data_IF_176474300534
#
_entry.id   IF_176474300534
#
_cell.length_a   1.000
_cell.length_b   1.000
_cell.length_c   1.000
_cell.angle_alpha   90.00
_cell.angle_beta   90.00
_cell.angle_gamma   90.00
#
_symmetry.space_group_name_H-M   'P 1'
#
loop_
_entity.id
_entity.type
_entity.pdbx_description
1 polymer ?
#
# COMPACT_ATOMS: atom_id res chain seq x y z
N UNK A 1 -36.28 -6.72 -0.74
CA UNK A 1 -35.51 -6.38 -0.28
C UNK A 1 -34.11 -6.24 -1.55
N UNK A 2 -33.93 -5.09 -2.26
CA UNK A 2 -33.01 -5.12 -3.28
C UNK A 2 -31.23 -5.44 -3.10
N UNK A 3 -30.35 -5.76 -3.97
CA UNK A 3 -29.41 -6.33 -3.49
C UNK A 3 -28.68 -4.99 -3.11
N UNK A 4 -28.79 -3.48 -3.55
CA UNK A 4 -28.80 -2.38 -3.58
C UNK A 4 -29.05 -2.06 -1.86
N UNK A 5 -30.07 -2.55 -1.56
CA UNK A 5 -30.47 -2.49 0.01
C UNK A 5 -30.13 -3.31 0.87
N UNK A 6 -29.07 -4.54 0.85
CA UNK A 6 -28.85 -5.38 1.66
C UNK A 6 -27.34 -4.78 1.58
N UNK A 7 -26.65 -3.93 0.54
CA UNK A 7 -25.01 -3.19 0.53
C UNK A 7 -25.33 -2.13 1.43
N UNK A 8 -26.22 -1.52 1.10
CA UNK A 8 -26.66 -0.04 1.79
C UNK A 8 -26.58 -0.36 3.68
N UNK A 9 -27.31 -1.34 3.41
CA UNK A 9 -27.90 -1.58 4.98
C UNK A 9 -26.82 -2.29 5.67
N UNK A 10 -25.60 -2.75 5.02
CA UNK A 10 -24.34 -3.61 5.75
C UNK A 10 -23.19 -2.66 6.04
N UNK A 11 -23.31 -1.29 4.58
CA UNK A 11 -22.14 -0.12 5.20
C UNK A 11 -22.77 0.50 5.57
N UNK A 12 -24.37 0.81 6.34
CA UNK A 12 -24.58 1.59 7.01
C UNK A 12 -24.41 1.08 8.69
N UNK A 13 -24.67 -0.26 9.28
CA UNK A 13 -24.05 -0.86 10.24
C UNK A 13 -23.12 -0.56 10.80
N UNK A 14 -21.95 -0.95 9.68
CA UNK A 14 -20.83 -0.35 9.99
C UNK A 14 -19.94 0.45 10.72
N UNK A 15 -20.98 1.76 9.40
CA UNK A 15 -20.75 3.18 10.61
C UNK A 15 -21.27 3.60 11.56
N UNK A 16 -22.51 3.02 12.48
CA UNK A 16 -22.71 2.55 13.84
C UNK A 16 -22.17 2.13 14.95
N UNK A 17 -20.53 1.77 14.27
CA UNK A 17 -19.49 1.09 15.36
C UNK A 17 -19.45 2.04 16.34
N UNK A 18 -20.08 2.33 17.96
CA UNK A 18 -19.82 3.61 18.77
C UNK A 18 -18.21 3.14 19.44
N UNK A 19 -17.95 1.42 19.22
CA UNK A 19 -16.30 1.09 19.63
C UNK A 19 -15.94 0.23 18.52
N UNK A 20 -14.44 0.14 19.00
CA UNK A 20 -13.93 -0.54 18.33
C UNK A 20 -14.48 -1.97 18.18
N UNK A 21 -14.78 -2.60 16.96
CA UNK A 21 -15.47 -3.88 17.19
C UNK A 21 -14.41 -4.65 17.66
N UNK A 22 -14.92 -6.16 18.34
CA UNK A 22 -14.18 -6.77 18.94
C UNK A 22 -13.73 -7.89 17.49
N UNK A 23 -12.84 -9.29 18.04
CA UNK A 23 -12.65 -10.21 17.12
C UNK A 23 -13.38 -10.93 16.79
N UNK A 24 -14.54 -11.64 17.51
CA UNK A 24 -15.47 -11.96 16.91
C UNK A 24 -16.62 -11.49 15.69
N UNK A 25 -17.05 -10.29 16.12
CA UNK A 25 -17.47 -8.97 14.81
C UNK A 25 -16.40 -8.74 14.29
N UNK A 26 -15.30 -8.65 14.25
CA UNK A 26 -14.60 -8.75 12.59
C UNK A 26 -14.52 -9.68 11.80
N UNK A 27 -14.78 -10.94 12.33
CA UNK A 27 -14.34 -12.12 11.88
C UNK A 27 -15.83 -12.45 11.32
N UNK A 28 -16.95 -11.97 11.71
CA UNK A 28 -18.45 -12.03 11.34
C UNK A 28 -18.38 -11.13 9.83
N UNK A 29 -17.63 -10.21 10.30
CA UNK A 29 -17.85 -8.86 8.78
C UNK A 29 -17.38 -9.41 7.72
N UNK A 30 -16.06 -10.19 8.05
CA UNK A 30 -15.07 -11.00 7.13
C UNK A 30 -15.88 -11.52 6.53
N UNK A 31 -17.03 -12.68 6.79
CA UNK A 31 -17.94 -13.73 6.09
C UNK A 31 -18.77 -12.99 5.25
N UNK A 32 -19.60 -11.73 6.14
CA UNK A 32 -20.77 -10.82 5.63
C UNK A 32 -20.24 -10.21 4.26
N UNK A 33 -19.14 -9.48 4.25
CA UNK A 33 -18.34 -8.62 3.30
C UNK A 33 -18.13 -9.70 1.96
N UNK A 34 -17.05 -11.08 2.18
CA UNK A 34 -17.10 -12.27 2.08
C UNK A 34 -18.24 -12.47 0.46
N UNK A 35 -19.20 -12.82 1.34
CA UNK A 35 -20.64 -13.72 0.76
C UNK A 35 -21.44 -12.50 -0.03
N UNK A 36 -21.41 -11.44 0.51
CA UNK A 36 -21.82 -10.09 -0.41
C UNK A 36 -20.77 -9.32 -1.80
N UNK A 37 -19.84 -9.58 -1.80
CA UNK A 37 -19.01 -9.99 -2.51
C UNK A 37 -19.29 -10.59 -3.75
N UNK A 38 -19.40 -12.02 -3.43
CA UNK A 38 -19.73 -12.83 -4.36
C UNK A 38 -21.02 -13.24 -4.74
N UNK A 39 -21.76 -12.49 -4.24
CA UNK A 39 -23.67 -12.36 -4.82
C UNK A 39 -23.34 -11.15 -6.06
N UNK A 40 -22.70 -10.17 -5.67
CA UNK A 40 -22.70 -9.02 -6.33
C UNK A 40 -21.65 -9.22 -7.45
N UNK A 41 -20.50 -10.03 -7.55
CA UNK A 41 -20.16 -10.25 -8.40
C UNK A 41 -20.68 -11.67 -9.44
N UNK A 42 -21.33 -12.12 -8.94
CA UNK A 42 -22.19 -13.24 -9.80
C UNK A 42 -23.22 -12.12 -11.18
N UNK A 43 -23.84 -11.23 -10.48
CA UNK A 43 -25.18 -10.30 -11.04
C UNK A 43 -24.18 -8.95 -11.85
N UNK A 44 -22.82 -8.77 -11.43
CA UNK A 44 -22.12 -7.45 -12.06
C UNK A 44 -21.55 -8.12 -13.69
N UNK A 45 -22.12 -8.85 -14.61
CA UNK A 45 -22.14 -8.83 -15.74
C UNK A 45 -21.87 -7.71 -16.82
N UNK A 46 -22.64 -6.25 -16.47
CA UNK A 46 -22.58 -4.93 -16.92
C UNK A 46 -22.13 -4.35 -16.34
N UNK A 47 -21.14 -4.13 -14.96
CA UNK A 47 -20.64 -3.19 -14.56
C UNK A 47 -21.36 -2.43 -13.67
N UNK A 48 -22.46 -2.42 -13.38
CA UNK A 48 -23.34 -1.39 -12.66
C UNK A 48 -23.52 -1.14 -11.25
N UNK A 49 -22.45 -2.53 -11.07
CA UNK A 49 -21.93 -2.63 -9.19
C UNK A 49 -20.96 -2.56 -8.78
N UNK A 50 -19.73 -1.98 -9.84
CA UNK A 50 -18.46 -1.86 -9.55
C UNK A 50 -18.25 -0.71 -8.31
N UNK A 51 -18.71 0.26 -8.31
CA UNK A 51 -18.20 1.07 -6.96
C UNK A 51 -18.91 0.17 -5.78
N UNK A 52 -20.38 -0.17 -6.05
CA UNK A 52 -20.74 -0.96 -4.35
C UNK A 52 -19.52 -2.11 -3.98
N UNK A 53 -18.81 -3.24 -5.49
CA UNK A 53 -17.87 -4.08 -5.06
C UNK A 53 -16.65 -3.44 -4.69
N UNK A 54 -16.38 -2.35 -4.92
CA UNK A 54 -15.16 -1.32 -4.89
C UNK A 54 -15.41 -0.98 -2.53
N UNK A 55 -16.53 -0.66 -2.47
CA UNK A 55 -16.91 -0.32 -1.03
C UNK A 55 -16.45 -1.52 -0.33
N UNK A 56 -17.24 -2.44 -1.22
CA UNK A 56 -17.32 -3.71 -0.17
C UNK A 56 -15.75 -4.42 0.25
N UNK A 57 -14.82 -3.95 -1.22
CA UNK A 57 -13.32 -4.48 -0.85
C UNK A 57 -12.50 -3.74 0.20
N UNK A 58 -13.25 -2.15 -0.10
CA UNK A 58 -12.87 -1.47 0.61
C UNK A 58 -12.74 -2.21 2.90
N UNK A 59 -14.19 -2.49 2.90
CA UNK A 59 -14.57 -2.84 4.23
C UNK A 59 -13.83 -3.90 4.77
N UNK A 60 -13.64 -4.86 3.48
CA UNK A 60 -13.11 -6.47 3.90
C UNK A 60 -11.56 -6.04 4.04
N UNK A 61 -10.89 -5.31 3.44
CA UNK A 61 -9.59 -4.91 3.62
C UNK A 61 -9.29 -4.03 4.76
N UNK A 62 -9.76 -3.23 4.93
CA UNK A 62 -10.00 -2.83 6.59
C UNK A 62 -10.05 -3.51 7.83
N UNK A 63 -11.07 -4.42 7.53
CA UNK A 63 -11.57 -5.75 8.75
C UNK A 63 -10.24 -6.77 8.69
N UNK A 64 -9.76 -7.04 7.71
CA UNK A 64 -8.58 -7.90 7.73
C UNK A 64 -7.10 -7.27 8.37
N UNK A 65 -7.00 -5.89 7.82
CA UNK A 65 -5.93 -5.02 9.28
C UNK A 65 -6.83 -5.16 10.38
N UNK A 66 -7.33 -4.24 10.65
CA UNK A 66 -7.83 -4.96 12.23
C UNK A 66 -7.93 -5.91 12.89
N UNK A 67 -8.06 -7.00 12.17
CA UNK A 67 -7.91 -8.54 12.56
C UNK A 67 -6.29 -8.81 12.85
N UNK A 68 -5.26 -8.00 12.25
CA UNK A 68 -3.93 -8.21 12.16
C UNK A 68 -3.70 -9.37 11.27
N UNK A 69 -4.94 -9.81 10.44
CA UNK A 69 -4.49 -11.11 9.21
C UNK A 69 -4.14 -10.48 8.05
N UNK A 70 -3.27 -10.54 7.44
CA UNK A 70 -2.75 -9.73 6.22
C UNK A 70 -2.70 -10.29 5.17
N UNK A 71 -3.02 -12.13 5.14
CA UNK A 71 -2.34 -13.19 4.25
C UNK A 71 -3.67 -12.88 3.23
N UNK A 72 -5.04 -12.63 3.70
CA UNK A 72 -6.31 -12.43 2.37
C UNK A 72 -6.29 -11.31 1.65
N UNK A 73 -5.62 -10.11 2.26
CA UNK A 73 -5.07 -8.89 1.30
C UNK A 73 -4.57 -8.83 0.15
N UNK A 74 -3.92 -9.99 -0.41
CA UNK A 74 -3.21 -10.27 -1.87
C UNK A 74 -4.63 -10.91 -2.64
N UNK A 75 -5.86 -11.62 -2.08
CA UNK A 75 -6.58 -12.14 -2.58
C UNK A 75 -7.93 -10.48 -2.87
N UNK A 76 -7.95 -10.01 -1.51
CA UNK A 76 -8.42 -8.47 -1.78
C UNK A 76 -8.15 -7.74 -3.20
N UNK A 77 -6.57 -7.67 -3.36
CA UNK A 77 -6.36 -6.73 -4.02
C UNK A 77 -6.41 -7.35 -5.17
N UNK A 78 -6.33 -8.29 -5.77
CA UNK A 78 -6.51 -9.31 -7.08
C UNK A 78 -8.10 -9.16 -7.02
N UNK A 79 -9.03 -9.21 -6.56
CA UNK A 79 -10.13 -9.33 -6.76
C UNK A 79 -10.99 -7.76 -7.14
N UNK A 80 -9.86 -6.65 -6.54
CA UNK A 80 -10.25 -5.42 -6.79
C UNK A 80 -9.54 -4.86 -8.19
N UNK A 81 -8.70 -5.52 -8.46
CA UNK A 81 -7.89 -5.64 -9.96
C UNK A 81 -9.04 -6.15 -11.01
N UNK A 82 -9.86 -7.29 -10.75
CA UNK A 82 -10.74 -7.79 -11.64
C UNK A 82 -11.79 -6.61 -11.69
N UNK A 83 -12.38 -5.71 -10.58
CA UNK A 83 -13.47 -4.72 -10.78
C UNK A 83 -12.74 -3.60 -11.62
N UNK A 84 -11.76 -3.25 -11.40
CA UNK A 84 -11.37 -1.72 -11.78
C UNK A 84 -11.06 -1.78 -13.45
N UNK A 85 -11.77 -0.66 -14.02
CA UNK A 85 -11.34 -0.55 -15.27
C UNK A 85 -10.84 0.67 -16.01
N UNK A 86 -9.56 0.95 -15.93
CA UNK A 86 -9.11 2.62 -16.17
C UNK A 86 -9.90 3.52 -16.81
N UNK A 87 -10.41 2.64 -17.76
CA UNK A 87 -10.98 3.13 -18.71
C UNK A 87 -12.55 3.60 -18.67
N UNK A 88 -13.26 3.01 -17.98
CA UNK A 88 -14.39 2.81 -17.57
C UNK A 88 -15.38 2.85 -15.95
N UNK A 89 -14.14 2.73 -15.26
CA UNK A 89 -14.96 3.18 -14.02
C UNK A 89 -14.40 4.67 -13.47
N UNK A 90 -15.21 5.36 -13.05
CA UNK A 90 -15.64 6.96 -12.52
C UNK A 90 -14.51 7.11 -11.91
N UNK A 91 -13.65 8.36 -11.89
CA UNK A 91 -12.88 9.07 -10.95
C UNK A 91 -12.96 9.13 -9.83
N UNK A 92 -14.48 9.57 -9.62
CA UNK A 92 -15.28 9.53 -8.21
C UNK A 92 -15.09 8.40 -6.76
N UNK A 93 -15.55 6.92 -7.88
CA UNK A 93 -15.07 5.73 -7.31
C UNK A 93 -14.13 5.46 -6.83
N UNK A 94 -12.80 5.77 -8.02
CA UNK A 94 -11.76 5.55 -7.80
C UNK A 94 -10.51 6.41 -6.21
N UNK A 95 -11.15 7.31 -6.14
CA UNK A 95 -10.79 8.53 -5.43
C UNK A 95 -11.28 8.34 -4.00
N UNK A 96 -12.49 7.58 -3.67
CA UNK A 96 -13.02 7.44 -2.30
C UNK A 96 -12.46 6.12 -2.18
N UNK A 97 -12.32 5.04 -3.22
CA UNK A 97 -11.93 3.88 -2.69
C UNK A 97 -10.14 3.13 -2.57
N UNK A 98 -9.81 3.72 -3.55
CA UNK A 98 -8.49 3.47 -4.33
C UNK A 98 -7.20 3.81 -2.95
N UNK A 99 -7.75 5.24 -2.58
CA UNK A 99 -6.32 5.10 -1.27
C UNK A 99 -6.49 4.18 -0.19
N UNK A 100 -7.78 4.00 0.40
CA UNK A 100 -8.15 3.11 1.05
C UNK A 100 -7.67 1.81 0.88
N UNK A 101 -8.02 0.98 0.17
CA UNK A 101 -7.75 -0.04 -0.52
C UNK A 101 -6.19 -0.28 -0.65
N UNK A 102 -5.21 0.62 -1.25
CA UNK A 102 -4.03 0.81 -1.61
C UNK A 102 -3.27 0.94 -0.08
N UNK A 103 -3.71 1.19 0.73
CA UNK A 103 -2.77 1.94 2.05
C UNK A 103 -3.38 0.65 2.88
N UNK A 104 -4.81 -0.44 3.19
CA UNK A 104 -4.80 -1.36 3.46
C UNK A 104 -3.94 -2.72 3.14
N UNK A 105 -4.03 -3.00 1.86
CA UNK A 105 -2.82 -4.15 1.13
C UNK A 105 -1.73 -3.60 1.60
N UNK A 106 -1.00 -1.89 1.29
CA UNK A 106 0.32 -2.22 1.61
C UNK A 106 0.46 -2.46 3.30
N UNK A 107 -0.28 -2.75 4.32
CA UNK A 107 -0.17 -3.57 5.55
C UNK A 107 0.76 -5.07 4.83
N UNK A 108 -0.29 -6.07 4.11
CA UNK A 108 0.86 -7.37 3.36
C UNK A 108 2.17 -7.25 3.08
N UNK A 109 2.87 -8.25 2.89
CA UNK A 109 4.01 -8.73 2.69
C UNK A 109 3.99 -8.60 0.72
N UNK A 110 3.38 -8.74 0.48
CA UNK A 110 3.16 -9.15 -0.94
C UNK A 110 2.89 -7.68 -1.61
N UNK A 111 3.91 -7.39 -2.66
CA UNK A 111 4.08 -6.51 -3.24
C UNK A 111 3.48 -5.70 -4.30
N UNK A 112 3.56 -7.13 -5.04
CA UNK A 112 3.17 -7.48 -6.71
C UNK A 112 1.82 -6.67 -6.52
N UNK A 113 0.89 -7.10 -6.27
CA UNK A 113 -0.78 -6.69 -6.48
C UNK A 113 -1.11 -4.99 -6.21
N UNK A 114 -0.08 -4.61 -4.50
CA UNK A 114 -0.05 -3.28 -4.36
C UNK A 114 0.11 -2.56 -5.56
N UNK A 115 1.86 -2.75 -6.40
CA UNK A 115 2.43 -2.21 -7.42
C UNK A 115 1.49 -1.54 -8.90
N UNK A 116 0.29 -3.16 -8.79
CA UNK A 116 -0.40 -2.76 -10.39
C UNK A 116 -1.60 -1.92 -9.50
N UNK A 117 -2.36 -2.37 -8.25
CA UNK A 117 -3.34 -1.27 -7.42
C UNK A 117 -2.73 0.56 -7.57
N UNK A 118 -1.32 0.50 -7.25
CA UNK A 118 -0.69 2.13 -7.56
C UNK A 118 -0.60 2.29 -9.05
N UNK A 119 -0.63 1.64 -10.01
CA UNK A 119 -0.23 1.75 -11.38
C UNK A 119 -1.44 2.23 -11.82
N UNK A 120 -2.56 1.32 -11.39
CA UNK A 120 -3.96 1.88 -11.80
C UNK A 120 -4.74 3.01 -11.62
N UNK A 121 -4.23 3.11 -10.18
CA UNK A 121 -4.91 4.42 -9.39
C UNK A 121 -4.09 5.99 -10.08
N UNK A 122 -2.71 5.61 -10.14
CA UNK A 122 -1.76 7.34 -10.85
C UNK A 122 -2.39 7.03 -12.28
N UNK A 123 -2.67 6.31 -13.08
CA UNK A 123 -3.19 6.21 -14.50
C UNK A 123 -4.39 7.31 -14.55
N UNK A 124 -5.25 6.44 -13.81
CA UNK A 124 -6.44 6.96 -13.49
C UNK A 124 -6.76 8.58 -13.52
N UNK A 125 -5.73 8.73 -12.11
CA UNK A 125 -5.84 10.10 -11.96
C UNK A 125 -5.09 11.16 -12.97
N UNK A 126 -4.23 10.23 -13.61
CA UNK A 126 -3.47 11.40 -15.03
C UNK A 126 -4.46 11.39 -15.86
N UNK A 127 -5.43 10.23 -16.27
CA UNK A 127 -5.95 10.47 -17.27
C UNK A 127 -7.65 11.63 -17.16
N UNK A 128 -7.71 11.93 -15.72
CA UNK A 128 -8.78 12.78 -15.06
C UNK A 128 -8.18 14.05 -14.81
N UNK A 129 -6.97 14.18 -15.35
CA UNK A 129 -6.38 15.71 -15.27
C UNK A 129 -6.03 15.81 -13.44
N UNK A 130 -6.41 14.83 -12.55
CA UNK A 130 -6.71 15.45 -11.45
C UNK A 130 -5.00 14.62 -10.36
N UNK A 131 -3.51 13.82 -11.44
CA UNK A 131 -2.37 13.82 -10.56
C UNK A 131 -2.17 15.27 -10.57
N UNK A 132 -1.76 15.43 -9.32
CA UNK A 132 -1.15 16.41 -8.59
C UNK A 132 0.19 16.35 -7.35
N UNK A 133 0.65 17.51 -6.78
CA UNK A 133 1.71 17.01 -5.83
C UNK A 133 1.08 16.50 -4.45
N UNK A 134 -0.58 15.92 -4.07
CA UNK A 134 -0.74 15.20 -3.23
C UNK A 134 -0.33 13.87 -3.38
N UNK A 135 -0.46 13.46 -4.98
CA UNK A 135 0.15 11.80 -5.14
C UNK A 135 1.62 11.71 -4.92
N UNK A 136 2.59 12.66 -4.57
CA UNK A 136 3.71 12.48 -4.58
C UNK A 136 4.44 11.49 -3.71
N UNK A 137 3.35 11.36 -2.47
CA UNK A 137 3.90 9.86 -1.92
C UNK A 137 3.64 8.60 -2.53
N UNK A 138 2.24 8.15 -3.71
CA UNK A 138 2.44 7.79 -3.84
C UNK A 138 2.85 6.83 -5.12
N UNK A 139 3.96 8.37 -5.74
CA UNK A 139 4.80 8.08 -6.99
C UNK A 139 5.68 7.21 -6.20
N UNK A 140 6.56 7.40 -5.30
CA UNK A 140 7.68 7.47 -4.35
C UNK A 140 7.36 6.06 -3.92
N UNK A 141 6.20 5.24 -3.00
CA UNK A 141 5.97 3.96 -3.30
C UNK A 141 5.90 3.14 -4.78
N UNK A 142 5.55 4.14 -5.40
CA UNK A 142 4.77 2.81 -6.75
C UNK A 142 6.45 2.76 -7.61
N UNK A 143 7.20 3.84 -7.88
CA UNK A 143 8.97 3.88 -8.11
C UNK A 143 9.75 2.50 -7.10
N UNK A 144 9.70 2.58 -5.89
CA UNK A 144 10.55 1.92 -4.75
C UNK A 144 10.01 0.66 -5.06
N UNK A 145 8.61 0.30 -5.39
CA UNK A 145 7.86 -1.30 -5.90
C UNK A 145 8.36 -1.30 -7.21
N UNK A 146 8.35 -0.74 -7.99
CA UNK A 146 8.81 -0.81 -9.62
C UNK A 146 10.18 -1.25 -9.53
N UNK A 147 11.36 -0.55 -8.82
CA UNK A 147 12.58 -1.07 -8.92
C UNK A 147 12.87 -2.77 -8.36
N UNK A 148 11.92 -2.89 -7.73
CA UNK A 148 11.89 -4.55 -6.74
C UNK A 148 11.25 -5.33 -7.46
N UNK A 149 10.02 -4.87 -8.39
CA UNK A 149 9.69 -6.10 -9.83
C UNK A 149 10.56 -6.05 -10.23
N UNK A 150 11.71 -6.22 -10.77
CA UNK A 150 12.15 -6.17 -12.20
C UNK A 150 11.44 -6.93 -13.28
N UNK A 151 10.74 -7.97 -13.17
CA UNK A 151 10.46 -8.53 -13.93
C UNK A 151 9.39 -8.33 -14.71
N UNK A 152 8.34 -7.11 -14.45
CA UNK A 152 7.32 -6.74 -14.94
C UNK A 152 7.13 -6.04 -16.35
N UNK A 153 7.86 -6.39 -17.79
CA UNK A 153 7.67 -5.87 -18.83
C UNK A 153 6.34 -5.72 -19.08
N UNK A 154 5.48 -6.40 -18.89
CA UNK A 154 3.82 -6.38 -19.53
C UNK A 154 3.44 -4.90 -19.06
N UNK A 155 3.55 -4.69 -17.62
CA UNK A 155 3.67 -3.89 -16.90
C UNK A 155 3.67 -1.86 -17.49
N UNK A 156 4.80 -2.09 -18.01
CA UNK A 156 5.35 -1.41 -18.75
C UNK A 156 4.80 -0.88 -19.56
N UNK A 157 4.41 -1.53 -20.39
CA UNK A 157 3.37 -1.40 -21.66
C UNK A 157 2.27 -0.47 -20.98
N UNK A 158 1.82 -0.72 -19.87
CA UNK A 158 0.67 0.29 -19.37
C UNK A 158 1.27 1.66 -19.09
N UNK A 159 2.61 2.07 -18.58
CA UNK A 159 3.40 3.20 -18.51
C UNK A 159 3.67 3.99 -19.55
N UNK A 160 2.59 4.48 -19.96
CA UNK A 160 3.19 5.22 -21.69
C UNK A 160 4.45 6.47 -21.10
N UNK A 161 4.85 6.83 -21.90
CA UNK A 161 6.08 8.18 -21.97
C UNK A 161 5.57 9.82 -21.42
N UNK A 162 3.71 9.40 -21.23
CA UNK A 162 3.46 10.53 -21.19
C UNK A 162 3.25 10.37 -19.23
N UNK A 163 2.78 9.69 -19.27
CA UNK A 163 2.16 9.14 -17.87
C UNK A 163 3.81 8.94 -17.02
N UNK A 164 4.60 8.39 -17.83
CA UNK A 164 5.94 8.14 -16.88
C UNK A 164 6.76 10.09 -16.73
N UNK A 165 6.79 10.86 -17.32
CA UNK A 165 6.98 12.13 -17.15
C UNK A 165 6.16 12.94 -16.38
N UNK A 166 4.94 12.90 -16.32
CA UNK A 166 4.12 13.44 -15.10
C UNK A 166 3.99 12.78 -13.82
N UNK A 167 4.34 11.36 -13.65
CA UNK A 167 4.83 11.21 -12.56
C UNK A 167 6.24 11.28 -12.13
N UNK A 168 7.52 11.61 -12.77
CA UNK A 168 8.91 11.51 -12.69
C UNK A 168 8.29 13.25 -12.40
N UNK A 169 7.65 14.57 -13.01
CA UNK A 169 7.68 16.17 -12.60
C UNK A 169 6.83 15.49 -11.14
N UNK A 170 6.37 14.99 -10.36
CA UNK A 170 6.08 15.47 -9.21
C UNK A 170 6.86 15.39 -8.02
N UNK A 171 8.15 14.82 -8.40
CA UNK A 171 9.39 14.73 -7.45
C UNK A 171 10.47 15.06 -8.19
N UNK A 172 11.60 15.82 -7.28
CA UNK A 172 12.98 16.24 -8.04
C UNK A 172 13.62 15.64 -8.41
N UNK A 173 14.57 16.04 -9.36
CA UNK A 173 15.11 15.27 -9.80
C UNK A 173 15.96 14.36 -9.00
N UNK A 174 16.90 14.86 -8.22
CA UNK A 174 18.04 14.66 -6.66
C UNK A 174 16.97 12.95 -6.04
N UNK A 175 15.22 13.46 -5.63
CA UNK A 175 14.56 12.43 -5.29
C UNK A 175 14.62 11.03 -5.74
N UNK A 176 14.53 11.67 -7.17
CA UNK A 176 14.42 10.51 -8.11
C UNK A 176 15.81 9.15 -8.18
N UNK A 177 16.88 10.47 -8.48
CA UNK A 177 17.87 9.27 -8.34
C UNK A 177 18.14 8.37 -6.80
N UNK A 178 18.49 9.41 -6.13
CA UNK A 178 17.71 9.07 -4.65
C UNK A 178 17.29 7.69 -4.33
N UNK A 179 16.16 7.53 -4.89
CA UNK A 179 15.42 6.27 -5.09
C UNK A 179 15.58 5.38 -5.82
N UNK A 180 16.06 5.44 -6.88
CA UNK A 180 17.31 4.77 -8.00
C UNK A 180 18.22 4.30 -7.70
N UNK A 181 18.78 5.06 -6.75
CA UNK A 181 20.80 4.32 -6.42
C UNK A 181 19.97 3.39 -5.12
N UNK A 182 19.08 3.35 -4.40
CA UNK A 182 18.82 2.75 -2.96
C UNK A 182 18.44 1.45 -3.06
N UNK A 183 19.51 0.52 -3.12
CA UNK A 183 18.63 -0.74 -2.23
C UNK A 183 17.56 -1.16 -1.86
N UNK A 184 16.90 -2.00 -2.36
CA UNK A 184 15.21 -1.95 -2.13
C UNK A 184 15.40 -4.16 -1.54
N UNK A 185 14.84 -4.17 -0.42
CA UNK A 185 14.45 -5.22 0.26
C UNK A 185 13.36 -5.71 0.60
N UNK A 186 13.27 -6.48 -0.58
CA UNK A 186 12.61 -7.61 -1.17
C UNK A 186 10.86 -7.40 -1.00
N UNK A 187 9.85 -8.16 -0.73
CA UNK A 187 8.97 -8.33 -0.01
C UNK A 187 8.53 -8.16 1.24
N UNK A 188 9.55 -7.93 2.02
CA UNK A 188 8.94 -6.89 2.99
C UNK A 188 8.13 -5.62 3.50
N UNK A 189 7.18 -5.80 4.77
CA UNK A 189 7.02 -4.71 4.90
C UNK A 189 7.80 -3.75 5.49
N UNK A 190 7.54 -2.18 4.85
CA UNK A 190 8.25 -1.41 5.38
C UNK A 190 7.34 -0.10 6.58
N UNK A 191 7.83 0.49 6.99
CA UNK A 191 7.15 1.39 7.65
C UNK A 191 6.91 2.58 6.84
N UNK A 192 5.22 2.94 7.28
CA UNK A 192 5.35 4.26 6.16
C UNK A 192 5.97 4.88 6.07
N UNK A 193 6.66 5.72 7.17
CA UNK A 193 7.78 6.73 7.19
C UNK A 193 8.69 6.21 6.06
N UNK A 194 9.05 5.45 5.66
CA UNK A 194 9.97 5.16 4.39
C UNK A 194 9.57 5.51 3.36
N UNK A 195 8.63 6.12 3.03
CA UNK A 195 7.70 6.07 1.74
C UNK A 195 7.43 8.01 1.83
N UNK A 196 7.76 8.64 2.67
CA UNK A 196 8.25 10.22 3.24
C UNK A 196 8.62 11.16 2.37
N UNK A 197 8.81 12.37 2.31
CA UNK A 197 9.31 13.24 1.91
C UNK A 197 10.42 13.40 2.99
N UNK A 198 10.54 13.43 3.73
CA UNK A 198 11.41 13.44 5.01
C UNK A 198 12.17 12.46 5.30
N UNK A 199 11.82 11.32 5.21
CA UNK A 199 12.90 10.11 4.64
C UNK A 199 14.08 9.94 3.56
N UNK A 200 13.55 10.49 2.52
CA UNK A 200 14.38 10.72 1.52
C UNK A 200 15.54 11.77 1.28
N UNK A 201 15.16 12.74 2.28
CA UNK A 201 15.92 13.33 2.64
C UNK A 201 17.15 13.17 3.99
N UNK A 202 17.16 12.60 4.52
CA UNK A 202 17.88 12.21 5.80
C UNK A 202 18.24 10.75 5.06
N UNK A 203 17.36 9.60 4.84
CA UNK A 203 18.14 8.34 4.01
C UNK A 203 19.71 8.33 4.14
N UNK A 204 20.58 9.30 3.51
CA UNK A 204 21.39 8.72 2.87
C UNK A 204 22.53 9.25 4.28
N UNK A 205 22.24 10.31 5.01
CA UNK A 205 23.36 10.67 6.08
C UNK A 205 22.77 9.85 7.25
N UNK A 206 21.80 9.46 7.50
CA UNK A 206 21.44 8.14 8.52
C UNK A 206 22.57 6.71 8.08
N UNK A 207 22.24 6.54 7.18
CA UNK A 207 22.73 5.27 6.62
C UNK A 207 24.71 5.10 6.58
N UNK A 208 24.86 6.58 6.27
CA UNK A 208 26.38 6.60 6.52
C UNK A 208 26.79 7.12 7.62
N UNK A 209 26.52 7.86 8.61
CA UNK A 209 26.66 7.55 10.22
C UNK A 209 26.47 6.43 10.77
N UNK A 210 25.05 5.35 10.69
CA UNK A 210 25.64 4.19 10.98
C UNK A 210 26.72 2.96 10.61
N UNK A 211 26.99 3.22 9.00
CA UNK A 211 28.20 2.64 8.67
C UNK A 211 29.46 3.02 9.20
N UNK A 212 29.71 4.23 9.16
CA UNK A 212 30.66 4.68 10.58
C UNK A 212 30.77 4.23 11.39
N UNK A 213 29.87 4.22 12.29
CA UNK A 213 29.19 3.30 13.74
C UNK A 213 29.83 2.44 13.94
N UNK A 214 29.03 1.18 12.89
CA UNK A 214 29.63 -0.30 12.91
C UNK A 214 30.52 -0.65 11.67
N UNK A 215 31.67 0.45 11.47
CA UNK A 215 32.09 0.17 10.29
C UNK A 215 33.72 -1.66 11.22
N UNK A 216 33.63 -1.88 12.00
CA UNK A 216 34.51 -1.99 12.57
C UNK A 216 34.12 -3.13 13.73
N UNK A 217 32.70 -3.65 13.61
CA UNK A 217 31.61 -4.29 13.94
C UNK A 217 31.55 -5.74 13.38
N UNK A 218 31.47 -6.92 14.20
CA UNK A 218 31.33 -8.06 13.11
C UNK A 218 29.75 -8.61 13.18
N UNK A 219 29.95 -8.34 11.63
CA UNK A 219 28.57 -8.80 11.42
C UNK A 219 28.27 -10.14 11.60
N UNK A 220 28.03 -10.68 12.20
CA UNK A 220 27.41 -12.02 12.97
C UNK A 220 25.50 -11.77 13.39
N UNK A 221 25.50 -13.32 13.25
CA UNK A 221 24.11 -13.27 13.80
C UNK A 221 23.91 -12.08 14.71
N UNK A 222 22.37 -12.01 14.74
CA UNK A 222 21.79 -10.73 15.55
C UNK A 222 22.52 -9.29 15.16
N UNK A 223 23.55 -8.91 14.38
CA UNK A 223 23.72 -7.49 13.78
C UNK A 223 22.99 -6.55 13.33
N UNK A 224 21.68 -7.24 12.58
CA UNK A 224 20.81 -6.29 12.04
C UNK A 224 19.75 -5.81 12.89
N UNK A 225 19.69 -6.82 14.20
CA UNK A 225 19.19 -5.84 15.29
C UNK A 225 19.53 -4.76 16.36
N UNK A 226 21.18 -5.03 16.35
CA UNK A 226 21.66 -3.90 16.67
C UNK A 226 21.75 -2.51 16.26
N UNK A 227 21.89 -2.94 14.89
CA UNK A 227 22.12 -1.43 13.82
C UNK A 227 20.67 -1.46 13.42
N UNK A 228 19.80 -1.71 13.43
CA UNK A 228 18.24 -1.39 13.78
C UNK A 228 17.59 -0.45 14.77
N UNK A 229 18.37 -0.91 15.75
CA UNK A 229 18.32 -0.33 17.30
C UNK A 229 18.74 0.91 17.31
N UNK A 230 20.38 1.44 16.66
CA UNK A 230 21.06 2.04 16.63
C UNK A 230 20.35 3.12 15.47
N UNK A 231 19.20 2.50 15.09
CA UNK A 231 18.86 3.92 14.22
C UNK A 231 17.34 4.05 14.03
N UNK A 232 16.78 3.52 14.83
CA UNK A 232 15.81 4.42 15.94
C UNK A 232 16.11 4.98 16.66
N UNK A 233 17.45 4.83 17.56
CA UNK A 233 17.90 5.81 18.37
C UNK A 233 17.98 7.21 17.49
N UNK A 234 18.97 6.71 16.87
CA UNK A 234 19.67 7.98 15.85
C UNK A 234 18.57 8.88 15.09
N UNK A 235 17.28 8.06 14.41
CA UNK A 235 16.26 9.27 13.86
C UNK A 235 15.67 9.59 14.74
N UNK A 236 15.00 9.08 15.96
CA UNK A 236 14.25 9.62 16.99
C UNK A 236 14.99 11.20 17.93
N UNK A 237 16.19 10.53 17.92
CA UNK A 237 17.28 11.72 18.77
C UNK A 237 17.41 12.96 17.91
N UNK A 238 17.66 12.43 16.71
CA UNK A 238 18.63 13.75 16.14
C UNK A 238 17.24 14.03 14.84
N UNK A 239 16.46 13.59 14.21
CA UNK A 239 15.24 13.70 13.64
C UNK A 239 14.02 14.00 14.07
N UNK A 240 14.16 13.80 15.47
CA UNK A 240 12.33 13.81 15.51
C UNK A 240 11.63 12.35 15.24
N UNK A 241 11.67 11.34 13.78
CA UNK A 241 11.22 10.79 13.67
C UNK A 241 10.96 8.89 14.24
N UNK A 242 9.93 8.84 14.50
CA UNK A 242 9.53 7.36 15.11
C UNK A 242 9.51 6.08 14.31
N UNK A 243 10.11 5.37 13.69
CA UNK A 243 10.83 4.57 12.53
C UNK A 243 10.47 2.75 13.42
N UNK A 244 9.60 2.38 12.41
CA UNK A 244 9.42 0.35 13.41
C UNK A 244 10.73 -0.11 12.22
N UNK A 245 11.56 -0.91 12.92
CA UNK A 245 12.35 -1.97 12.48
C UNK A 245 11.97 -2.62 11.53
N UNK A 246 12.34 -3.13 10.20
CA UNK A 246 12.30 -4.63 10.04
C UNK A 246 11.55 -5.86 10.49
N UNK A 247 12.22 -6.25 11.79
CA UNK A 247 11.40 -6.77 12.45
C UNK A 247 10.37 -6.37 13.33
N UNK A 248 9.77 -5.17 13.68
CA UNK A 248 9.08 -4.78 14.13
C UNK A 248 7.42 -4.77 12.94
N UNK A 249 8.11 -4.24 11.93
CA UNK A 249 6.80 -5.03 10.63
C UNK A 249 6.93 -6.32 10.49
N UNK A 250 7.73 -7.17 10.30
CA UNK A 250 7.50 -8.34 10.11
C UNK A 250 7.62 -9.38 11.34
N UNK A 251 6.86 -9.12 12.05
CA UNK A 251 6.99 -10.05 13.26
C UNK A 251 6.97 -12.07 13.33
N UNK A 252 6.46 -12.33 12.12
CA UNK A 252 6.77 -13.51 11.18
C UNK A 252 7.61 -14.14 10.59
N UNK A 253 8.80 -13.05 10.18
CA UNK A 253 9.89 -13.23 9.81
C UNK A 253 11.34 -13.59 10.44
N UNK A 254 11.84 -14.76 10.63
CA UNK A 254 13.55 -14.57 10.87
C UNK A 254 14.73 -13.39 10.34
N UNK A 255 15.16 -13.16 10.98
CA UNK A 255 16.20 -12.00 10.46
C UNK A 255 17.54 -12.94 11.21
N UNK A 256 18.71 -12.50 10.18
CA UNK A 256 19.81 -12.88 10.79
C UNK A 256 20.90 -11.70 11.02
#
# INVERSE_FOLDING_TARGET
MSLDEKIDGVIALRSLYDEAPDAERLAFDVVCFSSLISLVSEDNETHLHDLELLQLYVLLAETYVALEDYRPLEDVARGVLDVIRYDVTPWEAMEQTMPRIIDAVGESVYNHHLYELLLMYLRAAYQAGKLDESFAGRVRRFLKLRILLDDSEWLDRLLDKDLRKALASLLSQDELMRIIMRPQIGHLRKDPMEYTWEWERIYYDVEARLEERFANAPRQMGFCFMFWNAKRELLEEEYGIKWRSPSQMNPGVMFD
#
